data_IF_403219756207
#
_entry.id   IF_403219756207
#
_cell.length_a   1.000
_cell.length_b   1.000
_cell.length_c   1.000
_cell.angle_alpha   90.00
_cell.angle_beta   90.00
_cell.angle_gamma   90.00
#
_symmetry.space_group_name_H-M   'P 1'
#
loop_
_entity.id
_entity.type
_entity.pdbx_description
1 polymer ?
#
# COMPACT_ATOMS: atom_id res chain seq x y z
N UNK A 1 -4.19 14.19 7.30
CA UNK A 1 -5.16 13.46 7.36
C UNK A 1 -5.61 12.75 9.14
N UNK A 2 -6.36 12.77 9.93
CA UNK A 2 -7.01 13.03 11.24
C UNK A 2 -7.24 11.40 11.35
N UNK A 3 -6.48 10.79 12.33
CA UNK A 3 -6.94 9.31 13.19
C UNK A 3 -8.14 9.33 13.72
N UNK A 4 -8.87 10.58 14.48
CA UNK A 4 -10.16 10.11 15.08
C UNK A 4 -10.94 10.06 14.12
N UNK A 5 -10.84 10.26 12.45
CA UNK A 5 -12.00 9.35 11.80
C UNK A 5 -11.27 8.28 10.47
N UNK A 6 -9.79 8.40 10.54
CA UNK A 6 -9.55 7.18 9.54
C UNK A 6 -8.59 6.62 10.19
N UNK A 7 -8.36 5.02 10.13
CA UNK A 7 -7.63 4.15 10.53
C UNK A 7 -7.36 3.32 9.56
N UNK A 8 -6.15 2.90 8.64
CA UNK A 8 -5.79 1.48 8.54
C UNK A 8 -5.65 0.91 8.90
N UNK A 9 -5.42 0.51 10.79
CA UNK A 9 -5.51 -0.66 11.16
C UNK A 9 -3.48 -1.09 11.12
N UNK A 10 -3.26 -1.80 12.12
CA UNK A 10 -1.78 -1.88 11.79
C UNK A 10 -1.61 -2.69 10.38
N UNK A 11 -2.41 -3.80 9.88
CA UNK A 11 -2.78 -4.78 8.75
C UNK A 11 -2.76 -3.79 7.52
N UNK A 12 -3.14 -2.87 7.94
CA UNK A 12 -3.74 -2.63 6.58
C UNK A 12 -2.59 -1.10 6.15
N UNK A 13 -2.37 -0.41 7.19
CA UNK A 13 -0.75 0.08 6.99
C UNK A 13 -0.05 -0.87 6.24
N UNK A 14 0.58 -2.20 6.70
CA UNK A 14 1.44 -2.93 6.42
C UNK A 14 1.41 -3.47 4.48
N UNK A 15 0.12 -3.63 4.64
CA UNK A 15 -0.67 -3.61 3.04
C UNK A 15 0.36 -2.58 2.74
N UNK A 16 -0.32 -1.39 3.15
CA UNK A 16 -0.10 -0.31 1.52
C UNK A 16 1.43 -0.17 1.55
N UNK A 17 2.34 -0.49 2.69
CA UNK A 17 3.69 -0.01 2.70
C UNK A 17 4.42 -1.17 1.71
N UNK A 18 3.50 -2.47 1.86
CA UNK A 18 4.48 -3.42 0.96
C UNK A 18 3.72 -3.38 -0.38
N UNK A 19 2.60 -3.03 -0.92
CA UNK A 19 1.93 -2.94 -2.08
C UNK A 19 2.73 -2.05 -2.71
N UNK A 20 3.41 -0.89 -2.19
CA UNK A 20 3.40 0.01 -3.04
C UNK A 20 5.33 0.20 -2.31
N UNK A 21 6.24 -0.17 -1.58
CA UNK A 21 7.30 -0.44 -1.47
C UNK A 21 7.62 0.86 -0.71
N UNK A 22 6.92 1.44 0.46
CA UNK A 22 6.88 2.43 1.21
C UNK A 22 7.53 1.67 2.45
N UNK A 23 8.85 1.84 3.17
CA UNK A 23 8.61 1.89 4.82
C UNK A 23 8.62 0.58 5.03
N UNK A 24 9.24 -0.35 4.40
CA UNK A 24 8.85 -1.84 4.45
C UNK A 24 9.46 -2.01 5.72
N UNK A 25 10.91 -1.90 5.89
CA UNK A 25 12.12 -1.54 6.82
C UNK A 25 11.71 -0.90 8.27
N UNK A 26 10.98 -0.49 8.10
CA UNK A 26 10.56 0.86 9.75
C UNK A 26 9.41 0.40 10.42
N UNK A 27 9.16 0.29 11.75
CA UNK A 27 8.40 -0.56 12.55
C UNK A 27 6.57 0.67 12.14
N UNK A 28 5.80 0.26 12.26
CA UNK A 28 4.75 1.01 11.62
C UNK A 28 4.22 2.02 13.29
N UNK A 29 4.55 3.45 12.72
CA UNK A 29 4.22 4.13 13.99
C UNK A 29 2.91 4.53 13.82
N UNK A 30 1.95 5.13 12.43
CA UNK A 30 1.38 5.72 11.79
C UNK A 30 -0.05 4.44 11.34
N UNK A 31 -0.81 4.76 11.68
CA UNK A 31 -1.64 3.71 10.97
C UNK A 31 -3.29 4.72 10.31
N UNK A 32 -2.50 6.09 9.92
CA UNK A 32 -3.24 6.93 8.85
C UNK A 32 -2.35 7.07 7.82
N UNK A 33 -3.36 7.54 6.25
CA UNK A 33 -2.74 7.45 4.95
C UNK A 33 -1.99 8.86 5.44
N UNK A 34 -0.71 8.94 4.44
CA UNK A 34 -0.21 10.46 4.40
C UNK A 34 -0.21 10.73 2.78
N UNK A 35 0.28 11.78 2.45
CA UNK A 35 0.36 12.46 1.05
C UNK A 35 1.37 11.79 0.32
N UNK A 36 2.44 11.19 1.04
CA UNK A 36 3.44 9.85 -0.45
C UNK A 36 2.29 8.86 -0.41
N UNK A 37 2.00 8.28 0.38
CA UNK A 37 0.76 6.81 -0.01
C UNK A 37 0.14 7.29 -0.85
N UNK A 38 -0.61 8.31 -1.27
CA UNK A 38 -1.28 9.18 -2.28
C UNK A 38 -0.64 9.25 -3.60
N UNK A 39 0.39 10.07 -3.63
CA UNK A 39 0.79 10.63 -4.38
C UNK A 39 1.68 8.58 -5.59
N UNK A 40 1.99 7.93 -4.73
CA UNK A 40 2.55 6.91 -4.85
C UNK A 40 1.45 6.03 -5.65
N UNK A 41 -0.06 5.73 -4.93
CA UNK A 41 -1.08 5.33 -5.41
C UNK A 41 -1.46 5.37 -6.62
N UNK A 42 -1.08 7.25 -6.83
CA UNK A 42 -1.63 7.41 -8.15
C UNK A 42 -0.28 7.07 -9.48
N UNK A 43 0.60 7.07 -8.75
CA UNK A 43 1.92 6.74 -9.94
C UNK A 43 1.82 5.25 -10.18
N UNK A 44 1.28 4.24 -8.98
CA UNK A 44 1.32 3.12 -9.92
C UNK A 44 0.37 2.82 -10.33
N UNK A 45 -1.03 3.54 -10.78
CA UNK A 45 -2.38 3.51 -10.94
C UNK A 45 -1.93 4.19 -12.60
N UNK A 46 -1.01 4.63 -13.00
CA UNK A 46 -0.80 5.05 -14.24
C UNK A 46 0.42 4.51 -14.83
N UNK A 47 1.10 4.07 -14.12
CA UNK A 47 2.39 2.90 -14.68
C UNK A 47 1.38 1.85 -14.79
N UNK A 48 0.68 1.32 -14.28
CA UNK A 48 0.12 -0.19 -14.39
C UNK A 48 -0.85 0.01 -15.83
N UNK A 49 -1.60 1.04 -16.22
CA UNK A 49 -2.60 1.59 -17.42
C UNK A 49 -1.15 1.64 -18.26
N UNK A 50 0.30 1.99 -18.30
CA UNK A 50 1.06 1.87 -19.57
C UNK A 50 1.73 0.75 -19.57
N UNK A 51 1.24 -0.68 -18.68
CA UNK A 51 1.78 -1.32 -19.08
C UNK A 51 3.25 -1.75 -18.64
N UNK A 52 4.01 -0.88 -17.32
CA UNK A 52 4.98 -1.11 -16.97
C UNK A 52 4.75 -2.02 -15.74
N UNK A 53 6.24 -2.78 -15.88
CA UNK A 53 5.51 -3.99 -15.02
C UNK A 53 6.56 -3.89 -13.57
N UNK A 54 7.33 -2.40 -13.35
CA UNK A 54 7.63 -2.57 -11.65
C UNK A 54 8.02 -0.87 -11.83
N UNK A 55 7.92 -0.74 -10.61
CA UNK A 55 7.88 0.73 -10.03
C UNK A 55 8.73 0.53 -8.78
N UNK A 56 9.77 1.74 -8.39
CA UNK A 56 10.18 2.46 -7.18
C UNK A 56 10.11 3.91 -7.02
N UNK A 57 9.50 4.06 -5.55
CA UNK A 57 8.99 5.23 -5.50
C UNK A 57 10.14 5.94 -4.82
N UNK A 58 10.42 7.09 -5.33
CA UNK A 58 11.77 7.65 -4.05
C UNK A 58 11.47 7.24 -2.50
N UNK A 59 13.23 6.63 -2.06
CA UNK A 59 13.41 6.13 -1.00
C UNK A 59 12.64 4.76 -1.01
N UNK A 60 12.07 4.59 -1.60
CA UNK A 60 11.25 2.86 -1.47
C UNK A 60 11.89 1.90 -2.55
N UNK A 61 11.58 0.45 -2.18
CA UNK A 61 11.86 -0.28 -2.84
C UNK A 61 11.33 -0.55 -4.27
N UNK A 62 12.04 -1.68 -4.87
CA UNK A 62 11.41 -1.82 -6.34
C UNK A 62 10.43 -2.87 -5.81
N UNK A 63 9.13 -2.40 -6.95
CA UNK A 63 7.91 -3.59 -6.91
C UNK A 63 7.51 -4.08 -7.92
N UNK A 64 6.71 -5.07 -7.63
CA UNK A 64 5.79 -5.63 -8.90
C UNK A 64 4.83 -4.94 -9.40
N UNK A 65 4.81 -4.28 -10.57
CA UNK A 65 3.23 -3.36 -10.93
C UNK A 65 2.21 -4.52 -11.55
N UNK A 66 1.39 -4.84 -10.71
CA UNK A 66 0.23 -5.91 -11.05
C UNK A 66 -0.98 -5.58 -10.89
N UNK A 67 -2.33 -6.28 -10.77
CA UNK A 67 -3.69 -6.48 -10.70
C UNK A 67 -3.56 -7.50 -9.25
N UNK A 68 -4.57 -6.87 -8.38
CA UNK A 68 -4.41 -7.89 -7.24
C UNK A 68 -5.18 -8.47 -7.62
N UNK A 69 -5.04 -9.79 -7.21
CA UNK A 69 -6.70 -10.88 -7.06
C UNK A 69 -7.13 -10.78 -5.45
N UNK A 70 -8.36 -10.21 -5.95
CA UNK A 70 -9.28 -10.03 -4.45
C UNK A 70 -9.89 -11.32 -3.61
N UNK A 71 -9.92 -12.41 -4.46
CA UNK A 71 -9.93 -13.93 -3.56
C UNK A 71 -9.36 -14.51 -2.96
N UNK A 72 -7.91 -13.70 -3.40
CA UNK A 72 -6.47 -14.28 -2.58
C UNK A 72 -6.99 -14.05 -1.29
N UNK A 73 -6.16 -15.43 -0.65
CA UNK A 73 -6.60 -15.08 1.40
C UNK A 73 -5.63 -14.37 1.35
N UNK A 74 -4.63 -13.88 1.49
CA UNK A 74 -3.98 -12.55 1.92
C UNK A 74 -4.47 -11.45 1.44
N UNK A 75 -5.53 -11.29 0.56
CA UNK A 75 -6.55 -9.57 0.15
C UNK A 75 -7.53 -9.99 0.75
N UNK A 76 -8.07 -11.11 1.36
CA UNK A 76 -9.51 -11.23 2.06
C UNK A 76 -9.30 -11.46 3.45
N UNK A 77 -10.51 -10.51 4.52
CA UNK A 77 -10.29 -10.46 5.86
C UNK A 77 -11.00 -11.25 6.32
N UNK A 78 -10.73 -12.72 7.47
CA UNK A 78 -11.98 -12.82 8.14
C UNK A 78 -11.65 -12.47 9.79
N UNK A 79 -13.02 -11.85 10.52
CA UNK A 79 -12.74 -11.20 11.46
C UNK A 79 -13.67 -12.24 12.15
N UNK A 80 -12.64 -12.75 13.28
CA UNK A 80 -13.58 -13.53 14.81
C UNK A 80 -14.52 -13.05 15.59
N UNK A 81 -15.26 -13.71 16.05
CA UNK A 81 -15.99 -13.25 17.24
C UNK A 81 -15.33 -12.54 18.34
#
# INVERSE_FOLDING_TARGET
FKEKRYDLARVGRYKVNKKLGLNTNHPITTTTLTEEDVVATIEYLVRLHEGQATMTVLNGEEVPVETDDIDQFGNRRLRTV
#
